data_IF_900566332767
#
_entry.id   IF_900566332767
#
_cell.length_a   1.000
_cell.length_b   1.000
_cell.length_c   1.000
_cell.angle_alpha   90.00
_cell.angle_beta   90.00
_cell.angle_gamma   90.00
#
_symmetry.space_group_name_H-M   'P 1'
#
loop_
_entity.id
_entity.type
_entity.pdbx_description
1 polymer ?
#
# COMPACT_ATOMS: atom_id res chain seq x y z
N UNK A 1 14.57 7.00 10.69
CA UNK A 1 14.68 6.12 9.70
C UNK A 1 12.83 6.00 9.74
N UNK A 2 12.15 6.32 8.45
CA UNK A 2 10.48 6.04 8.50
C UNK A 2 10.66 5.00 7.18
N UNK A 3 9.84 3.97 7.60
CA UNK A 3 10.01 2.67 6.82
C UNK A 3 8.48 2.97 5.75
N UNK A 4 9.05 3.13 4.39
CA UNK A 4 8.71 3.27 3.59
C UNK A 4 8.35 2.40 2.35
N UNK A 5 8.06 1.08 2.43
CA UNK A 5 8.32 0.20 1.44
C UNK A 5 6.64 0.92 0.06
N UNK A 6 7.55 0.30 -1.05
CA UNK A 6 6.34 0.26 -2.34
C UNK A 6 5.98 -1.12 -3.27
N UNK A 7 4.60 -1.38 -2.73
CA UNK A 7 4.02 -2.67 -3.59
C UNK A 7 3.69 -2.09 -4.82
N UNK A 8 4.30 -2.68 -5.74
CA UNK A 8 3.84 -2.83 -6.66
C UNK A 8 3.66 -4.06 -7.85
N UNK A 9 2.68 -4.13 -9.02
CA UNK A 9 2.48 -5.21 -9.74
C UNK A 9 2.79 -4.90 -11.37
N UNK A 10 3.16 -5.91 -11.97
CA UNK A 10 3.63 -5.29 -13.66
C UNK A 10 4.15 -3.71 -13.49
N UNK A 11 5.11 -3.73 -13.40
CA UNK A 11 5.93 -1.96 -12.89
C UNK A 11 4.77 -1.00 -12.15
N UNK A 12 3.85 -1.49 -12.16
CA UNK A 12 2.47 -0.31 -11.45
C UNK A 12 2.75 0.29 -9.69
N UNK A 13 3.11 0.70 -9.19
CA UNK A 13 2.51 1.16 -7.70
C UNK A 13 1.49 1.11 -7.30
N UNK A 14 1.25 -0.16 -6.55
CA UNK A 14 -0.11 -0.15 -5.85
C UNK A 14 -0.72 0.73 -4.57
N UNK A 15 0.18 0.72 -3.89
CA UNK A 15 0.22 1.06 -2.78
C UNK A 15 1.23 1.17 -1.56
N UNK A 16 1.60 2.14 -0.79
CA UNK A 16 2.81 2.20 0.29
C UNK A 16 2.35 1.43 1.60
N UNK A 17 3.72 0.69 2.00
CA UNK A 17 3.38 0.00 3.37
C UNK A 17 3.99 0.84 4.31
N UNK A 18 3.74 1.66 5.37
CA UNK A 18 4.00 2.46 6.31
C UNK A 18 4.38 1.75 7.54
N UNK A 19 5.18 2.34 8.77
CA UNK A 19 6.06 1.74 9.67
C UNK A 19 4.66 1.29 10.50
N UNK A 20 4.87 -0.42 11.14
CA UNK A 20 4.22 -0.79 11.47
C UNK A 20 2.46 -1.70 10.66
N UNK A 21 2.63 -1.37 9.85
CA UNK A 21 1.78 -2.33 8.39
C UNK A 21 2.03 -3.87 7.97
N UNK A 22 1.96 -4.50 8.12
CA UNK A 22 1.91 -6.24 7.56
C UNK A 22 2.53 -6.08 6.42
N UNK A 23 2.75 -6.83 5.76
CA UNK A 23 2.80 -7.28 4.10
C UNK A 23 2.10 -8.59 4.15
N UNK A 24 1.74 -9.93 5.15
CA UNK A 24 1.40 -10.60 4.69
C UNK A 24 0.25 -11.40 5.64
N UNK A 25 -0.39 -10.21 6.47
CA UNK A 25 -1.86 -10.74 6.84
C UNK A 25 -2.53 -11.44 6.33
N UNK A 26 -2.52 -11.77 5.36
CA UNK A 26 -3.95 -12.60 5.13
C UNK A 26 -3.48 -14.60 5.29
N UNK A 27 -1.98 -14.19 5.20
CA UNK A 27 -1.47 -15.66 5.27
C UNK A 27 -1.60 -16.10 6.44
N UNK A 28 -1.84 -15.45 7.90
CA UNK A 28 -2.08 -15.74 8.48
C UNK A 28 -3.37 -16.40 8.85
N UNK A 29 -4.52 -15.90 8.76
CA UNK A 29 -4.92 -16.63 8.43
C UNK A 29 -5.66 -17.79 7.25
N UNK A 30 -4.33 -18.61 7.11
CA UNK A 30 -4.73 -19.18 5.68
C UNK A 30 -5.13 -19.55 4.63
N UNK A 31 -5.38 -18.28 4.26
CA UNK A 31 -5.17 -18.07 3.31
C UNK A 31 -3.91 -17.75 2.36
N UNK A 32 -4.17 -18.79 1.03
CA UNK A 32 -2.75 -19.54 0.05
C UNK A 32 -2.64 -18.09 -0.78
N UNK A 33 -1.64 -17.88 -1.30
CA UNK A 33 -1.17 -17.10 -2.42
C UNK A 33 -0.94 -18.41 -3.27
N UNK A 34 -1.15 -18.13 -4.31
CA UNK A 34 -0.56 -18.89 -5.63
C UNK A 34 0.62 -18.92 -5.68
N UNK A 35 1.25 -20.71 -6.63
CA UNK A 35 2.68 -20.32 -5.57
C UNK A 35 3.70 -19.41 -6.78
N UNK A 36 3.27 -18.80 -7.63
CA UNK A 36 3.75 -17.19 -7.56
C UNK A 36 3.90 -15.88 -6.55
N UNK A 37 4.28 -15.02 -6.71
CA UNK A 37 4.62 -13.92 -5.92
C UNK A 37 3.44 -12.57 -7.60
N UNK A 38 2.64 -12.36 -6.29
CA UNK A 38 1.59 -11.62 -7.71
C UNK A 38 1.78 -10.18 -7.46
N UNK A 39 2.70 -9.33 -6.61
CA UNK A 39 3.10 -7.96 -6.17
C UNK A 39 4.71 -8.32 -6.05
N UNK A 40 5.43 -7.37 -6.46
CA UNK A 40 7.02 -7.17 -5.75
C UNK A 40 7.20 -5.62 -4.68
N UNK A 41 7.91 -5.94 -3.96
CA UNK A 41 8.36 -4.87 -2.71
C UNK A 41 9.40 -4.55 -2.86
N UNK A 42 9.54 -2.60 -2.97
CA UNK A 42 10.46 -2.48 -3.07
C UNK A 42 10.74 -1.15 -1.89
N UNK A 43 11.95 -1.07 -1.11
CA UNK A 43 12.22 -0.37 -0.08
C UNK A 43 12.54 0.68 -0.74
N UNK A 44 11.97 1.79 -0.41
CA UNK A 44 12.35 3.33 -0.78
C UNK A 44 13.86 4.13 -0.09
N UNK A 45 13.63 3.49 0.85
CA UNK A 45 15.01 4.19 2.28
C UNK A 45 15.40 2.82 2.99
N UNK A 46 16.49 3.51 3.73
CA UNK A 46 16.43 2.62 4.76
C UNK A 46 15.70 1.80 5.55
N UNK A 47 15.54 0.40 5.74
CA UNK A 47 14.35 -0.38 6.15
C UNK A 47 14.66 -1.15 7.04
N UNK A 48 14.29 -1.26 8.28
CA UNK A 48 13.84 -2.75 9.22
C UNK A 48 12.62 -3.09 9.17
N UNK A 49 12.91 -4.63 8.79
CA UNK A 49 11.79 -5.57 8.55
C UNK A 49 11.64 -6.80 9.52
N UNK A 50 10.47 -7.22 10.41
CA UNK A 50 10.57 -7.97 11.30
C UNK A 50 9.93 -9.34 10.33
N UNK A 51 10.48 -10.43 10.22
CA UNK A 51 10.32 -11.29 9.44
C UNK A 51 10.09 -13.16 10.77
N UNK A 52 9.20 -13.64 10.59
CA UNK A 52 8.86 -14.89 11.14
C UNK A 52 8.19 -16.28 10.20
N UNK A 53 8.17 -17.46 10.78
CA UNK A 53 7.54 -18.03 9.86
C UNK A 53 5.84 -18.24 10.80
N UNK A 54 5.73 -18.06 9.57
CA UNK A 54 3.83 -18.58 10.06
C UNK A 54 3.58 -19.60 11.29
N UNK A 55 3.65 -20.79 11.33
CA UNK A 55 3.44 -21.85 11.83
C UNK A 55 4.25 -21.97 12.82
N UNK A 56 5.68 -21.57 13.00
CA UNK A 56 6.45 -21.40 14.12
C UNK A 56 5.74 -20.44 15.37
N UNK A 57 5.44 -19.49 14.35
CA UNK A 57 5.23 -17.58 15.39
C UNK A 57 3.66 -18.85 16.20
N UNK A 58 2.73 -19.22 15.01
CA UNK A 58 1.90 -19.79 16.02
C UNK A 58 1.59 -20.82 17.02
N UNK A 59 2.33 -21.81 16.31
CA UNK A 59 2.92 -22.74 17.30
C UNK A 59 3.82 -22.23 18.79
N UNK A 60 4.02 -21.61 18.82
CA UNK A 60 4.93 -21.42 19.52
C UNK A 60 4.21 -19.98 20.51
N UNK A 61 3.23 -19.71 20.55
CA UNK A 61 1.79 -18.70 20.99
C UNK A 61 0.76 -19.54 21.47
N UNK A 62 0.46 -20.63 20.86
CA UNK A 62 -1.04 -21.39 20.67
C UNK A 62 -1.38 -22.04 21.88
N UNK A 63 -0.05 -21.54 23.37
CA UNK A 63 -0.29 -22.31 24.89
C UNK A 63 -1.19 -20.69 25.62
N UNK A 64 -0.89 -19.54 25.17
CA UNK A 64 -1.94 -18.73 25.42
C UNK A 64 -2.70 -18.04 24.19
N UNK A 65 -4.14 -18.32 24.77
CA UNK A 65 -5.36 -17.83 24.16
C UNK A 65 -5.13 -15.75 24.62
N UNK A 66 -4.16 -15.20 25.34
CA UNK A 66 -4.59 -13.80 25.28
C UNK A 66 -3.49 -13.30 23.78
N UNK A 67 -2.59 -14.29 23.99
CA UNK A 67 -1.95 -13.35 22.91
C UNK A 67 -2.26 -14.05 21.21
N UNK A 68 -2.96 -15.02 21.26
CA UNK A 68 -3.28 -15.55 20.06
C UNK A 68 -4.62 -14.49 19.81
N UNK A 69 -5.32 -13.63 20.67
CA UNK A 69 -6.64 -13.44 20.51
C UNK A 69 -5.75 -11.56 20.17
N UNK A 70 -4.75 -11.56 20.86
CA UNK A 70 -3.66 -9.93 20.25
C UNK A 70 -3.30 -10.19 18.88
N UNK A 71 -2.80 -11.20 18.42
CA UNK A 71 -2.12 -11.65 17.32
C UNK A 71 -3.58 -11.17 16.05
N UNK A 72 -4.17 -12.21 16.12
CA UNK A 72 -5.27 -12.32 15.31
C UNK A 72 -6.56 -10.86 15.17
N UNK A 73 -6.15 -9.72 16.12
CA UNK A 73 -7.39 -8.49 16.09
C UNK A 73 -6.58 -7.94 15.77
N UNK A 74 -4.98 -7.92 15.85
CA UNK A 74 -4.11 -7.04 14.96
C UNK A 74 -4.26 -7.37 13.56
N UNK A 75 -4.04 -8.19 13.13
CA UNK A 75 -3.56 -9.00 11.83
C UNK A 75 -5.00 -8.82 10.88
N UNK A 76 -6.12 -9.11 11.84
CA UNK A 76 -7.43 -8.83 11.25
C UNK A 76 -7.78 -7.42 11.00
N UNK A 77 -7.21 -6.44 11.74
CA UNK A 77 -7.83 -5.17 11.32
C UNK A 77 -6.85 -4.99 10.32
N UNK A 78 -5.26 -5.15 10.26
CA UNK A 78 -4.36 -4.68 8.91
C UNK A 78 -5.15 -5.56 7.91
N UNK A 79 -5.78 -7.24 7.49
CA UNK A 79 -6.86 -7.13 6.32
C UNK A 79 -7.72 -6.53 6.18
N UNK A 80 -8.79 -5.77 7.20
CA UNK A 80 -9.86 -5.25 7.03
C UNK A 80 -9.35 -3.69 6.61
N UNK A 81 -8.42 -2.86 6.91
CA UNK A 81 -8.05 -1.93 6.79
C UNK A 81 -7.89 -1.50 5.22
N UNK A 82 -6.53 -2.93 4.46
CA UNK A 82 -6.03 -2.94 3.36
C UNK A 82 -7.64 -3.05 2.31
N UNK A 83 -8.75 -3.96 2.53
CA UNK A 83 -9.76 -4.63 1.69
C UNK A 83 -11.06 -3.04 1.95
N UNK A 84 -10.60 -2.74 2.69
CA UNK A 84 -11.41 -1.06 2.91
C UNK A 84 -10.34 -0.19 1.92
N UNK A 85 -9.56 0.28 1.63
CA UNK A 85 -8.80 1.06 0.85
C UNK A 85 -8.68 0.48 -0.44
N UNK A 86 -8.41 -0.64 -1.21
CA UNK A 86 -8.44 -1.37 -2.04
C UNK A 86 -10.20 -0.95 -2.50
N UNK A 87 -11.36 -1.40 -1.80
CA UNK A 87 -12.26 -1.11 -2.03
C UNK A 87 -12.61 0.25 -2.58
N UNK A 88 -12.58 1.67 -1.91
CA UNK A 88 -13.06 2.79 -2.29
C UNK A 88 -12.00 3.58 -3.23
N UNK A 89 -11.05 2.38 -3.67
CA UNK A 89 -10.32 3.08 -4.72
C UNK A 89 -10.72 2.44 -6.33
N UNK A 90 -11.45 0.99 -5.88
CA UNK A 90 -12.21 0.68 -6.62
C UNK A 90 -13.73 1.66 -7.22
N UNK A 91 -14.30 1.61 -6.48
CA UNK A 91 -15.34 2.72 -5.84
C UNK A 91 -15.21 4.26 -7.00
N UNK A 92 -14.31 4.70 -6.00
CA UNK A 92 -14.01 6.20 -7.30
C UNK A 92 -13.31 5.90 -8.58
N UNK A 93 -13.38 4.35 -9.32
CA UNK A 93 -13.15 4.31 -10.37
C UNK A 93 -13.98 3.85 -10.87
N UNK A 94 -15.46 3.80 -10.80
CA UNK A 94 -16.69 3.53 -10.89
C UNK A 94 -17.81 4.30 -10.63
N UNK A 95 -17.53 5.45 -10.37
CA UNK A 95 -18.57 6.47 -10.51
C UNK A 95 -19.59 6.72 -9.52
N UNK A 96 -19.93 5.74 -8.51
CA UNK A 96 -20.97 5.00 -7.97
C UNK A 96 -20.58 5.46 -6.51
N UNK A 97 -21.28 6.99 -6.26
CA UNK A 97 -20.75 7.09 -4.45
C UNK A 97 -21.86 6.77 -3.96
N UNK A 98 -22.04 5.86 -2.81
CA UNK A 98 -23.50 5.67 -2.16
C UNK A 98 -23.55 6.56 -1.58
N UNK A 99 -24.71 7.00 -2.03
CA UNK A 99 -25.54 8.19 -1.66
C UNK A 99 -25.88 8.04 -0.02
N UNK A 100 -25.78 9.30 0.67
CA UNK A 100 -25.48 9.57 1.97
C UNK A 100 -27.19 8.97 2.08
N UNK A 101 -28.06 8.79 3.47
CA UNK A 101 -29.56 8.84 3.84
C UNK A 101 -29.66 10.47 3.90
N UNK A 102 -30.33 11.21 3.41
CA UNK A 102 -31.07 12.31 3.87
C UNK A 102 -31.69 12.43 5.12
N UNK A 103 -31.89 13.44 5.84
CA UNK A 103 -32.50 13.99 6.62
C UNK A 103 -32.31 14.31 8.32
N UNK A 104 -32.56 15.66 8.29
CA UNK A 104 -32.20 16.33 9.73
C UNK A 104 -31.55 17.93 9.79
N UNK A 105 -31.83 19.09 9.88
CA UNK A 105 -31.39 19.94 9.97
C UNK A 105 -30.37 20.85 9.85
N UNK A 106 -29.94 21.90 9.52
CA UNK A 106 -28.63 22.96 9.87
C UNK A 106 -26.81 22.24 9.66
N UNK A 107 -26.82 22.64 8.71
CA UNK A 107 -24.91 22.85 8.80
C UNK A 107 -24.76 23.50 7.42
N UNK A 108 -23.52 24.97 7.95
CA UNK A 108 -23.42 25.77 6.74
C UNK A 108 -22.72 24.69 5.34
N UNK A 109 -22.74 25.49 4.32
CA UNK A 109 -22.40 24.85 3.05
C UNK A 109 -21.12 24.85 3.17
N UNK A 110 -20.65 23.98 3.49
CA UNK A 110 -19.03 23.65 3.27
C UNK A 110 -19.10 23.47 1.54
N UNK A 111 -18.49 24.45 1.17
CA UNK A 111 -18.30 24.31 -0.59
C UNK A 111 -16.75 23.47 -0.39
N UNK A 112 -17.41 22.31 -0.91
CA UNK A 112 -16.25 21.22 -1.52
C UNK A 112 -15.42 21.59 -2.21
N UNK A 113 -14.46 22.75 -1.93
CA UNK A 113 -13.07 22.84 -2.79
C UNK A 113 -12.69 21.78 -3.41
N UNK A 114 -12.84 21.42 -4.36
CA UNK A 114 -12.26 20.92 -5.80
C UNK A 114 -10.93 21.22 -5.61
N UNK A 115 -10.15 20.50 -4.88
CA UNK A 115 -8.50 20.19 -4.52
C UNK A 115 -8.27 18.65 -5.56
N UNK A 116 -8.54 18.88 -6.95
CA UNK A 116 -7.40 19.95 -7.59
C UNK A 116 -6.54 18.60 -8.23
N UNK A 117 -6.81 18.57 -9.53
CA UNK A 117 -6.10 17.74 -10.29
C UNK A 117 -4.82 17.22 -10.13
N UNK A 118 -3.86 16.71 -8.78
CA UNK A 118 -2.84 16.39 -8.86
C UNK A 118 -2.82 14.61 -9.37
N UNK A 119 -1.42 14.49 -9.66
CA UNK A 119 -1.56 13.19 -10.08
C UNK A 119 -1.55 12.50 -8.69
N UNK A 120 -2.27 11.66 -8.42
CA UNK A 120 -2.56 11.05 -7.58
C UNK A 120 -1.37 10.02 -6.60
N UNK A 121 -1.30 9.74 -5.30
CA UNK A 121 -0.01 8.84 -4.88
C UNK A 121 0.58 7.80 -5.53
N UNK A 122 -0.40 7.11 -6.50
CA UNK A 122 0.58 6.25 -7.22
C UNK A 122 0.66 6.74 -8.60
N UNK A 123 0.70 7.75 -8.93
CA UNK A 123 1.11 8.64 -10.12
C UNK A 123 2.93 8.70 -9.77
N UNK A 124 2.43 9.52 -8.54
CA UNK A 124 4.20 10.11 -7.88
C UNK A 124 4.63 8.71 -8.07
N UNK A 125 4.02 7.48 -7.36
CA UNK A 125 4.74 6.82 -6.84
C UNK A 125 5.50 5.82 -8.05
N UNK A 126 4.77 5.94 -9.41
CA UNK A 126 5.32 5.18 -10.42
C UNK A 126 5.92 5.90 -10.86
N UNK A 127 6.27 7.46 -11.12
CA UNK A 127 6.93 8.05 -11.65
C UNK A 127 8.56 8.09 -10.98
N UNK A 128 8.74 7.60 -9.64
CA UNK A 128 9.70 7.65 -9.14
C UNK A 128 10.03 6.20 -9.80
N UNK A 129 9.57 5.22 -9.95
CA UNK A 129 10.05 4.03 -10.27
C UNK A 129 10.10 3.99 -11.25
N UNK A 130 9.17 4.69 -12.36
CA UNK A 130 10.18 5.03 -13.80
C UNK A 130 11.58 5.16 -14.04
N UNK A 131 11.92 6.32 -13.05
CA UNK A 131 13.26 7.02 -12.62
C UNK A 131 14.33 6.03 -13.03
N UNK A 132 14.32 4.46 -12.72
CA UNK A 132 15.34 4.13 -12.80
C UNK A 132 15.71 2.89 -13.79
N UNK A 133 15.20 3.49 -14.71
CA UNK A 133 15.53 2.91 -16.45
C UNK A 133 15.96 3.68 -17.66
N UNK A 134 16.90 4.67 -17.30
CA UNK A 134 17.54 5.34 -18.24
C UNK A 134 18.98 4.93 -18.01
N UNK A 135 19.18 4.24 -19.08
CA UNK A 135 20.80 4.15 -19.11
C UNK A 135 21.37 5.44 -19.30
N UNK A 136 22.18 5.80 -18.22
CA UNK A 136 23.30 6.78 -18.19
C UNK A 136 24.32 6.34 -19.17
N UNK A 137 24.11 6.85 -20.81
CA UNK A 137 25.26 6.53 -21.64
C UNK A 137 24.02 7.82 -22.90
N UNK A 138 24.69 8.90 -22.95
CA UNK A 138 24.75 9.80 -23.62
C UNK A 138 23.83 11.22 -23.13
N UNK A 139 24.71 12.10 -22.99
CA UNK A 139 25.70 13.15 -23.72
C UNK A 139 26.32 14.16 -22.85
N UNK A 140 27.20 14.06 -23.08
CA UNK A 140 28.12 15.58 -23.22
C UNK A 140 28.12 16.34 -24.15
N UNK A 141 28.20 17.42 -23.55
CA UNK A 141 27.41 18.21 -25.12
C UNK A 141 28.70 19.28 -25.61
N UNK A 142 28.70 18.77 -27.14
CA UNK A 142 28.97 19.94 -27.85
C UNK A 142 30.54 20.11 -28.45
N UNK A 143 30.54 19.33 -29.86
CA UNK A 143 30.95 20.21 -30.90
C UNK A 143 32.18 20.81 -31.06
N UNK A 144 33.09 20.46 -32.29
CA UNK A 144 33.85 21.20 -32.93
C UNK A 144 34.65 22.41 -33.03
N UNK A 145 36.44 22.30 -32.76
CA UNK A 145 37.27 22.43 -33.76
C UNK A 145 37.17 24.15 -33.93
N UNK A 146 38.33 24.91 -33.69
CA UNK A 146 39.26 25.41 -34.47
C UNK A 146 40.78 24.72 -33.74
#
# INVERSE_FOLDING_TARGET
MELRLVVSQNQRALHIVFPHHFLDSPEWFGVSTDEYFQVSIMAMEESRVLVWHRDKLKLSIMSDGFLQAVFDHILGRDVVHKLMQVSETMAVSNGHLPNSYEEGEDKPMLVVKKAGDGPGITALLNRQLQGEHAPLLLAAPATHQC
#
